data_IF_158245320216
#
_entry.id   IF_158245320216
#
_cell.length_a   1.000
_cell.length_b   1.000
_cell.length_c   1.000
_cell.angle_alpha   90.00
_cell.angle_beta   90.00
_cell.angle_gamma   90.00
#
_symmetry.space_group_name_H-M   'P 1'
#
loop_
_entity.id
_entity.type
_entity.pdbx_description
1 polymer ?
#
# COMPACT_ATOMS: atom_id res chain seq x y z
N UNK A 1 -15.53 -13.27 4.19
CA UNK A 1 -14.98 -11.87 4.37
C UNK A 1 -13.85 -12.02 4.94
N UNK A 2 -13.09 -11.55 6.29
CA UNK A 2 -12.29 -11.51 6.99
C UNK A 2 -10.73 -12.41 6.65
N UNK A 3 -11.18 -13.47 6.24
CA UNK A 3 -10.13 -14.70 6.12
C UNK A 3 -9.09 -13.89 4.83
N UNK A 4 -10.14 -13.49 3.90
CA UNK A 4 -9.70 -13.28 2.75
C UNK A 4 -8.64 -11.66 3.12
N UNK A 5 -8.69 -10.99 3.78
CA UNK A 5 -8.31 -9.58 4.44
C UNK A 5 -7.20 -10.38 4.72
N UNK A 6 -7.12 -11.22 6.14
CA UNK A 6 -6.12 -11.67 6.87
C UNK A 6 -4.73 -11.97 5.92
N UNK A 7 -5.17 -12.91 4.24
CA UNK A 7 -4.35 -13.49 3.82
C UNK A 7 -3.84 -12.56 3.37
N UNK A 8 -4.19 -11.02 3.03
CA UNK A 8 -3.41 -9.92 2.74
C UNK A 8 -2.82 -9.27 3.29
N UNK A 9 -2.94 -9.51 5.56
CA UNK A 9 -1.98 -9.05 6.04
C UNK A 9 -2.57 -7.55 6.19
N UNK A 10 -3.94 -7.33 5.76
CA UNK A 10 -5.03 -6.00 6.25
C UNK A 10 -5.41 -6.02 7.67
N UNK A 11 -5.85 -7.31 8.27
CA UNK A 11 -6.19 -7.69 9.76
C UNK A 11 -5.43 -8.78 10.65
N UNK A 12 -5.72 -8.40 11.80
CA UNK A 12 -5.08 -9.65 12.42
C UNK A 12 -6.45 -9.92 13.61
N UNK A 13 -5.99 -10.95 13.94
CA UNK A 13 -6.46 -11.67 14.73
C UNK A 13 -5.77 -12.05 16.37
N UNK A 14 -6.49 -11.59 17.89
CA UNK A 14 -6.44 -12.64 18.44
C UNK A 14 -7.49 -13.29 19.59
N UNK A 15 -7.16 -14.28 19.68
CA UNK A 15 -8.44 -15.70 19.99
C UNK A 15 -7.96 -15.69 21.79
N UNK A 16 -9.57 -15.59 22.07
CA UNK A 16 -9.30 -15.91 23.81
C UNK A 16 -10.78 -17.05 24.08
N UNK A 17 -10.22 -17.79 24.99
CA UNK A 17 -11.28 -18.89 25.35
C UNK A 17 -12.11 -18.46 26.68
N UNK A 18 -13.36 -18.48 26.36
CA UNK A 18 -14.83 -18.48 27.51
C UNK A 18 -14.52 -19.35 28.28
N UNK A 19 -14.17 -18.73 29.39
CA UNK A 19 -14.11 -19.65 30.56
C UNK A 19 -15.53 -20.61 31.10
N UNK A 20 -16.55 -19.59 30.37
CA UNK A 20 -17.69 -20.37 30.82
C UNK A 20 -18.21 -21.46 29.89
N UNK A 21 -18.42 -21.12 28.69
CA UNK A 21 -18.42 -21.77 27.46
C UNK A 21 -18.20 -22.91 26.65
N UNK A 22 -16.13 -22.34 27.19
CA UNK A 22 -15.47 -23.41 26.51
C UNK A 22 -15.04 -23.24 25.19
N UNK A 23 -15.85 -21.90 24.36
CA UNK A 23 -15.81 -21.43 23.19
C UNK A 23 -14.81 -20.51 23.06
N UNK A 24 -13.98 -20.37 21.82
CA UNK A 24 -12.86 -19.77 21.55
C UNK A 24 -13.84 -18.51 20.94
N UNK A 25 -13.63 -16.67 21.29
CA UNK A 25 -14.00 -15.98 20.84
C UNK A 25 -12.50 -14.94 19.58
N UNK A 26 -12.75 -14.69 18.82
CA UNK A 26 -11.95 -13.65 18.00
C UNK A 26 -12.09 -12.68 18.13
N UNK A 27 -11.34 -11.48 18.20
CA UNK A 27 -11.18 -10.46 17.88
C UNK A 27 -10.15 -10.23 17.01
N UNK A 28 -10.44 -9.18 16.05
CA UNK A 28 -10.46 -8.61 14.50
C UNK A 28 -9.82 -7.16 14.85
N UNK A 29 -8.06 -6.87 14.55
CA UNK A 29 -7.38 -5.77 14.66
C UNK A 29 -7.33 -5.63 13.11
N UNK A 30 -7.44 -4.51 12.48
CA UNK A 30 -7.34 -3.99 11.47
C UNK A 30 -6.56 -3.13 11.17
N UNK A 31 -5.39 -3.29 10.29
CA UNK A 31 -4.16 -2.53 10.31
C UNK A 31 -4.58 -1.22 9.21
N UNK A 32 -5.66 0.01 9.49
CA UNK A 32 -5.77 0.82 8.37
C UNK A 32 -4.52 1.27 7.50
N UNK A 33 -3.17 1.80 8.27
CA UNK A 33 -2.19 1.79 7.32
C UNK A 33 -1.46 1.20 5.86
N UNK A 34 -1.56 -0.30 6.38
CA UNK A 34 -1.51 -1.32 5.59
C UNK A 34 -2.58 -1.29 4.48
N UNK A 35 -3.75 -1.21 4.84
CA UNK A 35 -5.09 -1.25 3.77
C UNK A 35 -4.61 0.11 2.75
N UNK A 36 -4.08 1.10 3.44
CA UNK A 36 -3.77 2.64 2.82
C UNK A 36 -2.66 2.17 1.64
N UNK A 37 -1.86 1.71 1.72
CA UNK A 37 -0.50 1.60 1.33
C UNK A 37 -0.61 0.45 0.29
N UNK A 38 -1.56 -0.60 0.80
CA UNK A 38 -2.17 -1.55 -0.49
C UNK A 38 -2.94 -0.94 -1.92
N UNK A 39 -3.82 0.10 -1.20
CA UNK A 39 -4.54 0.90 -2.28
C UNK A 39 -3.66 1.38 -3.16
N UNK A 40 -2.71 2.22 -2.40
CA UNK A 40 -1.77 3.10 -3.10
C UNK A 40 -1.20 2.32 -4.20
N UNK A 41 -0.17 1.31 -3.74
CA UNK A 41 0.13 0.12 -4.72
C UNK A 41 -0.71 0.11 -5.99
N UNK A 42 -1.72 -0.35 -5.84
CA UNK A 42 -2.90 -0.85 -6.95
C UNK A 42 -3.20 0.37 -7.39
N UNK A 43 -3.48 1.38 -6.83
CA UNK A 43 -3.50 2.60 -7.88
C UNK A 43 -2.44 2.96 -8.74
N UNK A 44 -0.93 2.62 -8.48
CA UNK A 44 0.36 3.12 -9.41
C UNK A 44 0.33 1.50 -10.33
N UNK A 45 -0.22 0.62 -9.84
CA UNK A 45 -0.05 -0.79 -11.22
C UNK A 45 -1.15 -0.18 -11.95
N UNK A 46 -2.11 0.53 -11.68
CA UNK A 46 -3.54 1.00 -12.74
C UNK A 46 -2.77 2.03 -13.29
N UNK A 47 -2.28 2.82 -12.51
CA UNK A 47 -1.58 4.28 -13.51
C UNK A 47 -0.49 3.62 -14.63
N UNK A 48 0.36 2.58 -14.10
CA UNK A 48 1.17 2.25 -15.03
C UNK A 48 0.53 1.52 -16.42
N UNK A 49 -0.86 0.85 -16.35
CA UNK A 49 -1.28 -0.04 -17.33
C UNK A 49 -2.03 1.26 -18.19
N UNK A 50 -2.52 2.38 -17.14
CA UNK A 50 -3.37 3.77 -18.23
C UNK A 50 -2.44 3.88 -19.27
N UNK A 51 -1.06 4.33 -18.56
CA UNK A 51 -0.06 5.24 -19.26
C UNK A 51 0.40 3.88 -20.59
N UNK A 52 0.51 3.08 -20.48
CA UNK A 52 0.99 2.03 -21.73
C UNK A 52 -0.36 1.69 -22.38
N UNK A 53 -1.17 2.12 -22.20
CA UNK A 53 -2.65 2.03 -22.87
C UNK A 53 -2.50 3.04 -23.94
N UNK A 54 -2.50 4.25 -23.13
CA UNK A 54 -2.08 5.69 -23.41
C UNK A 54 -0.84 5.85 -24.80
N UNK A 55 -0.13 5.15 -24.73
CA UNK A 55 1.28 4.80 -25.38
C UNK A 55 0.64 4.58 -26.90
N UNK A 56 0.16 3.09 -26.59
CA UNK A 56 -0.29 2.31 -27.55
C UNK A 56 -1.24 3.04 -28.36
N UNK A 57 -2.39 3.86 -28.14
CA UNK A 57 -3.98 4.68 -28.81
C UNK A 57 -3.24 5.84 -29.41
N UNK A 58 -1.76 6.33 -28.80
CA UNK A 58 -1.18 7.96 -29.40
C UNK A 58 -0.09 7.14 -30.81
N UNK A 59 0.36 5.83 -30.64
CA UNK A 59 1.07 5.70 -31.44
C UNK A 59 0.32 4.96 -32.95
N UNK A 60 -0.63 4.07 -32.63
CA UNK A 60 -1.10 3.54 -33.44
C UNK A 60 -2.29 3.77 -34.20
N UNK A 61 -2.65 3.52 -35.30
CA UNK A 61 -3.57 4.05 -36.29
C UNK A 61 -4.74 2.71 -35.78
N UNK A 62 -6.14 3.30 -35.50
CA UNK A 62 -7.10 1.62 -35.88
C UNK A 62 -7.85 2.11 -36.67
N UNK A 63 -8.80 0.79 -36.99
CA UNK A 63 -10.03 1.35 -37.98
C UNK A 63 -10.60 0.17 -37.21
N UNK A 64 -12.23 0.79 -37.70
CA UNK A 64 -13.60 0.59 -37.01
C UNK A 64 -14.18 -0.38 -37.56
N UNK A 65 -14.87 -1.02 -37.87
CA UNK A 65 -16.33 -1.35 -38.48
C UNK A 65 -17.50 -0.30 -38.69
N UNK A 66 -18.12 -0.39 -39.18
CA UNK A 66 -19.38 0.66 -39.18
C UNK A 66 -20.18 0.53 -38.12
N UNK A 67 -20.76 -1.19 -37.64
CA UNK A 67 -21.56 -1.59 -37.17
C UNK A 67 -21.14 -1.69 -35.39
N UNK A 68 -19.40 -1.38 -35.67
CA UNK A 68 -18.62 -1.45 -34.13
C UNK A 68 -18.73 -3.28 -34.05
N UNK A 69 -18.30 -3.74 -34.50
CA UNK A 69 -17.99 -5.22 -33.94
C UNK A 69 -17.20 -5.72 -33.94
N UNK A 70 -15.51 -5.13 -34.70
CA UNK A 70 -14.29 -5.55 -34.60
C UNK A 70 -13.64 -3.57 -34.69
N UNK A 71 -12.71 -3.79 -33.60
CA UNK A 71 -11.89 -2.99 -33.93
C UNK A 71 -10.45 -3.24 -34.16
N UNK A 72 -9.82 -3.02 -35.17
CA UNK A 72 -8.05 -3.54 -35.83
C UNK A 72 -7.18 -2.57 -35.80
N UNK A 73 -5.77 -2.71 -34.88
CA UNK A 73 -4.60 -2.00 -35.43
C UNK A 73 -4.50 -2.18 -37.60
N UNK A 74 -3.98 -1.07 -37.73
CA UNK A 74 -3.37 -1.36 -39.16
C UNK A 74 -2.78 -2.41 -39.47
N UNK A 75 -1.80 -3.18 -38.91
CA UNK A 75 -1.30 -3.89 -39.38
C UNK A 75 -2.03 -5.33 -39.46
N UNK A 76 -3.13 -5.69 -38.75
CA UNK A 76 -4.09 -6.60 -38.43
C UNK A 76 -5.30 -6.04 -39.38
N UNK A 77 -5.36 -4.98 -39.63
CA UNK A 77 -6.89 -4.42 -40.97
C UNK A 77 -6.10 -4.83 -42.78
N UNK A 78 -4.61 -4.58 -42.74
CA UNK A 78 -3.97 -5.48 -43.80
C UNK A 78 -3.88 -6.29 -43.81
N UNK A 79 -4.01 -7.52 -43.06
CA UNK A 79 -4.14 -8.97 -43.08
C UNK A 79 -5.73 -9.07 -43.71
N UNK A 80 -6.76 -8.60 -43.16
CA UNK A 80 -7.98 -8.48 -43.67
C UNK A 80 -8.21 -7.87 -44.68
N UNK A 81 -7.60 -7.27 -45.48
CA UNK A 81 -7.52 -6.43 -46.68
C UNK A 81 -8.71 -4.80 -45.96
N UNK A 82 -8.11 -4.73 -44.93
CA UNK A 82 -8.87 -3.49 -44.47
C UNK A 82 -10.99 -4.22 -44.57
N UNK A 83 -11.26 -5.47 -44.57
CA UNK A 83 -12.57 -5.59 -44.63
C UNK A 83 -12.50 -6.43 -42.99
N UNK A 84 -13.90 -5.88 -42.33
CA UNK A 84 -14.53 -6.60 -41.03
C UNK A 84 -14.53 -8.09 -41.34
N UNK A 85 -13.78 -8.86 -40.56
CA UNK A 85 -13.67 -10.65 -40.64
C UNK A 85 -15.24 -10.92 -40.02
N UNK A 86 -16.27 -10.04 -39.42
CA UNK A 86 -17.70 -10.53 -38.90
C UNK A 86 -18.79 -10.13 -40.04
N UNK A 87 -18.56 -8.67 -40.66
CA UNK A 87 -19.60 -8.69 -41.45
C UNK A 87 -19.24 -8.29 -43.13
N UNK A 88 -18.05 -8.70 -43.32
CA UNK A 88 -17.14 -8.50 -44.93
C UNK A 88 -17.24 -6.83 -44.86
N UNK A 89 -18.22 -5.95 -43.90
CA UNK A 89 -18.03 -4.47 -44.77
C UNK A 89 -16.64 -3.52 -44.47
N UNK A 90 -16.26 -2.59 -45.44
CA UNK A 90 -14.64 -1.74 -44.72
C UNK A 90 -14.83 -1.11 -43.71
N UNK A 91 -13.66 -1.35 -43.63
CA UNK A 91 -12.86 -0.76 -41.91
C UNK A 91 -13.10 1.04 -42.43
N UNK A 92 -13.23 1.60 -41.55
CA UNK A 92 -13.11 3.03 -41.10
C UNK A 92 -12.14 3.66 -40.41
N UNK A 93 -11.40 4.11 -40.31
CA UNK A 93 -10.23 4.72 -39.94
C UNK A 93 -10.78 5.26 -38.83
N UNK A 94 -10.54 4.59 -37.53
CA UNK A 94 -10.76 5.39 -36.08
C UNK A 94 -10.25 6.59 -35.98
N UNK A 95 -11.42 7.79 -35.06
CA UNK A 95 -10.47 8.96 -34.37
C UNK A 95 -10.38 8.75 -33.15
N UNK A 96 -9.31 8.38 -32.79
CA UNK A 96 -8.90 8.35 -31.28
C UNK A 96 -8.99 9.34 -30.43
N UNK A 97 -9.22 10.41 -30.80
CA UNK A 97 -9.08 12.02 -30.23
C UNK A 97 -9.67 11.83 -28.70
N UNK A 98 -11.30 11.60 -29.22
CA UNK A 98 -12.21 11.28 -27.65
C UNK A 98 -11.41 10.58 -27.04
N UNK A 99 -10.70 8.78 -27.21
CA UNK A 99 -10.58 8.02 -26.19
C UNK A 99 -9.22 8.56 -25.40
N UNK A 100 -8.11 9.08 -26.29
CA UNK A 100 -6.92 10.00 -25.91
C UNK A 100 -7.24 11.06 -24.71
N UNK A 101 -8.16 11.94 -25.04
CA UNK A 101 -8.30 12.76 -23.72
C UNK A 101 -9.41 11.91 -22.66
N UNK A 102 -9.93 11.33 -22.69
CA UNK A 102 -10.59 10.56 -21.23
C UNK A 102 -9.29 10.06 -21.09
N UNK A 103 -8.16 9.19 -21.82
CA UNK A 103 -7.41 8.76 -20.87
C UNK A 103 -6.43 9.61 -20.79
N UNK A 104 -5.74 10.44 -20.46
CA UNK A 104 -5.29 11.64 -20.55
C UNK A 104 -6.02 12.30 -18.89
N UNK A 105 -7.06 12.73 -19.04
CA UNK A 105 -7.89 13.28 -18.13
C UNK A 105 -8.09 12.61 -16.67
N UNK A 106 -8.14 10.69 -16.98
CA UNK A 106 -8.42 9.62 -15.96
C UNK A 106 -6.65 9.10 -15.18
N UNK A 107 -5.89 9.75 -16.63
CA UNK A 107 -4.06 9.41 -15.94
C UNK A 107 -3.89 10.87 -15.03
N UNK A 108 -4.19 11.86 -14.89
CA UNK A 108 -3.90 13.00 -14.25
C UNK A 108 -4.71 13.03 -13.27
N UNK A 109 -6.22 12.65 -12.98
CA UNK A 109 -6.83 12.13 -11.58
C UNK A 109 -6.45 11.61 -10.64
N UNK A 110 -5.41 9.74 -11.30
CA UNK A 110 -5.19 9.40 -10.64
C UNK A 110 -3.86 9.79 -10.30
N UNK A 111 -3.31 10.45 -10.81
CA UNK A 111 -1.49 11.04 -10.59
C UNK A 111 -1.82 12.01 -9.20
N UNK A 112 -3.04 12.70 -9.39
CA UNK A 112 -3.20 13.58 -8.57
C UNK A 112 -3.32 12.59 -7.03
N UNK A 113 -4.29 11.85 -7.27
CA UNK A 113 -4.79 11.04 -5.72
C UNK A 113 -3.55 10.28 -5.48
N UNK A 114 -3.11 9.72 -5.84
CA UNK A 114 -1.52 8.97 -6.18
C UNK A 114 -0.39 9.65 -5.05
N UNK A 115 -0.37 11.08 -5.84
CA UNK A 115 0.57 12.54 -5.30
C UNK A 115 0.10 12.47 -3.63
N UNK A 116 -1.22 13.03 -3.14
CA UNK A 116 -1.90 13.02 -2.26
C UNK A 116 -1.65 11.63 -0.99
N UNK A 117 -1.62 10.88 -1.58
CA UNK A 117 -1.61 9.63 -0.93
C UNK A 117 -0.58 9.22 -0.03
N UNK A 118 0.58 9.71 -1.57
CA UNK A 118 2.26 9.62 -0.69
C UNK A 118 2.70 10.74 0.14
N UNK A 119 1.73 11.65 0.27
CA UNK A 119 2.49 12.87 1.30
C UNK A 119 1.74 12.53 2.45
N UNK A 120 0.24 11.86 2.53
CA UNK A 120 -0.04 11.42 3.70
C UNK A 120 0.73 10.04 4.63
N UNK A 121 1.41 9.31 3.70
CA UNK A 121 1.90 7.96 4.10
C UNK A 121 4.09 8.74 5.16
N UNK A 122 4.27 9.95 4.53
CA UNK A 122 5.52 10.41 4.76
C UNK A 122 5.02 11.11 5.81
N UNK A 123 4.52 11.87 6.15
CA UNK A 123 4.31 12.89 7.24
C UNK A 123 3.68 11.88 8.37
N UNK A 124 3.13 10.60 8.28
CA UNK A 124 3.03 9.80 9.43
C UNK A 124 4.28 8.48 9.64
N UNK A 125 5.19 8.71 8.63
CA UNK A 125 6.26 8.06 8.78
C UNK A 125 7.41 8.98 9.68
N UNK A 126 7.17 10.22 9.53
CA UNK A 126 8.28 11.82 10.29
C UNK A 126 7.43 11.61 11.85
N UNK A 127 6.25 11.54 11.84
CA UNK A 127 6.03 11.60 13.24
C UNK A 127 6.48 10.50 13.94
N UNK A 128 6.22 9.47 13.41
CA UNK A 128 6.77 7.97 14.01
C UNK A 128 8.19 7.98 14.96
N UNK A 129 8.82 8.51 13.67
CA UNK A 129 10.34 8.20 13.56
C UNK A 129 10.64 9.24 14.98
N UNK A 130 10.26 10.68 14.98
CA UNK A 130 10.52 11.45 15.77
C UNK A 130 9.81 10.93 17.38
N UNK A 131 8.74 10.37 17.56
CA UNK A 131 8.48 9.56 18.82
C UNK A 131 9.08 8.74 18.85
N UNK A 132 9.23 8.12 18.14
CA UNK A 132 10.62 6.89 18.76
C UNK A 132 11.92 7.13 18.83
N UNK A 133 12.42 8.43 18.65
CA UNK A 133 13.87 9.30 19.02
C UNK A 133 13.43 9.85 20.55
N UNK A 134 12.42 10.25 20.65
CA UNK A 134 12.22 10.85 22.12
C UNK A 134 11.59 9.55 23.21
N UNK A 135 11.64 8.53 23.02
CA UNK A 135 10.79 7.74 23.25
C UNK A 135 12.52 7.18 24.04
N UNK A 136 13.36 6.92 23.00
CA UNK A 136 14.82 6.28 23.58
C UNK A 136 15.60 7.00 24.33
N UNK A 137 15.39 8.47 23.99
CA UNK A 137 15.96 9.66 25.05
C UNK A 137 15.44 9.62 26.68
N UNK A 138 14.21 9.70 26.48
CA UNK A 138 13.88 9.29 28.00
C UNK A 138 13.68 8.10 28.52
N UNK A 139 14.30 6.50 28.03
CA UNK A 139 14.46 5.52 28.06
C UNK A 139 15.89 5.69 29.05
N UNK A 140 17.06 5.84 28.32
CA UNK A 140 18.28 6.38 28.39
C UNK A 140 18.25 7.08 29.70
N UNK A 141 17.64 8.57 30.07
CA UNK A 141 17.79 9.10 31.51
C UNK A 141 16.93 8.41 32.65
N UNK A 142 16.32 7.45 32.52
CA UNK A 142 15.76 6.87 33.78
C UNK A 142 16.42 5.65 33.82
N UNK A 143 17.30 5.10 32.98
CA UNK A 143 18.55 4.34 32.89
C UNK A 143 19.62 4.52 33.94
N UNK A 144 20.00 5.60 33.11
CA UNK A 144 21.10 6.65 34.55
C UNK A 144 20.68 7.44 35.58
N UNK A 145 19.60 7.73 35.81
CA UNK A 145 19.02 7.83 37.46
C UNK A 145 18.88 6.47 38.26
N UNK A 146 18.51 5.77 37.98
CA UNK A 146 18.38 4.28 38.15
C UNK A 146 20.01 3.63 38.54
N UNK A 147 20.73 3.64 38.16
CA UNK A 147 22.59 3.65 38.61
C UNK A 147 22.48 4.63 39.34
N UNK A 148 22.61 5.74 39.38
CA UNK A 148 22.92 6.75 40.32
C UNK A 148 22.17 6.21 41.71
N UNK A 149 21.08 5.72 41.81
CA UNK A 149 20.80 5.60 43.39
C UNK A 149 21.25 4.08 43.64
N UNK A 150 21.38 3.07 42.80
CA UNK A 150 22.56 1.71 43.18
C UNK A 150 23.91 1.96 43.90
N UNK A 151 23.70 2.62 44.49
CA UNK A 151 25.36 2.60 45.39
C UNK A 151 25.32 2.71 46.63
N UNK A 152 24.70 1.75 47.65
CA UNK A 152 24.59 2.22 49.17
C UNK A 152 26.21 1.56 49.19
N UNK A 153 27.31 2.35 50.44
CA UNK A 153 27.87 1.96 51.48
C UNK A 153 27.09 0.71 51.96
N UNK A 154 27.97 -0.39 51.91
CA UNK A 154 28.45 -1.54 52.41
C UNK A 154 29.66 -1.96 52.62
N UNK A 155 30.67 -1.44 53.57
CA UNK A 155 32.07 -1.36 53.73
C UNK A 155 31.90 -0.71 55.10
N UNK A 156 31.66 -0.92 56.10
CA UNK A 156 31.36 -0.85 57.61
C UNK A 156 30.55 -1.46 58.64
N UNK A 157 30.51 -2.36 58.69
CA UNK A 157 30.42 -3.56 59.71
C UNK A 157 31.12 -5.05 59.55
N UNK A 158 32.60 -4.77 59.59
CA UNK A 158 33.12 -6.30 60.02
C UNK A 158 34.56 -5.59 60.67
N UNK A 159 34.08 -5.11 61.71
CA UNK A 159 35.29 -4.20 62.50
C UNK A 159 35.18 -4.31 63.58
N UNK A 160 33.77 -5.36 64.29
CA UNK A 160 33.85 -4.96 65.89
C UNK A 160 33.40 -6.35 66.20
N UNK A 161 33.76 -7.44 65.89
CA UNK A 161 33.48 -8.37 66.37
C UNK A 161 34.76 -9.68 66.65
N UNK A 162 35.88 -9.12 66.82
CA UNK A 162 37.43 -9.76 67.35
C UNK A 162 38.55 -9.36 68.18
N UNK A 163 37.40 -8.84 68.99
CA UNK A 163 38.58 -8.10 70.26
C UNK A 163 37.28 -8.57 71.65
N UNK A 164 37.17 -9.57 71.87
CA UNK A 164 36.93 -10.50 73.03
C UNK A 164 36.97 -12.18 73.07
N UNK A 165 38.31 -12.34 73.50
CA UNK A 165 38.60 -13.29 74.09
C UNK A 165 40.29 -13.34 73.97
#
# INVERSE_FOLDING_TARGET
MLYRMYAHNLVDFTRKKDKKKGWYIYYWDFYLKKAFEAALVHKEKRLGVLKELLKREVSGQYFNCPDNDVRLEFERAIEHGFKCPECDKVLVQDNNSRKVQRLTKTIEELEGEVKVGKDIVFEKKEEKSAKKSKAKTKGKEKSKKIKIIKKPETKKIKKVVANKK
#
